data_IF_017294894415
#
_entry.id   IF_017294894415
#
_cell.length_a   1.000
_cell.length_b   1.000
_cell.length_c   1.000
_cell.angle_alpha   90.00
_cell.angle_beta   90.00
_cell.angle_gamma   90.00
#
_symmetry.space_group_name_H-M   'P 1'
#
loop_
_entity.id
_entity.type
_entity.pdbx_description
1 polymer ?
#
# COMPACT_ATOMS: atom_id res chain seq x y z
N UNK A 1 -3.43 12.36 -3.16
CA UNK A 1 -2.78 10.91 -4.41
C UNK A 1 -1.25 10.77 -3.72
N UNK A 2 -1.18 9.87 -3.18
CA UNK A 2 0.30 9.40 -2.61
C UNK A 2 0.86 8.34 -3.43
N UNK A 3 1.51 8.95 -4.58
CA UNK A 3 2.66 8.32 -5.40
C UNK A 3 3.32 7.16 -4.70
N UNK A 4 4.17 6.16 -4.96
CA UNK A 4 5.01 5.31 -4.52
C UNK A 4 6.20 6.31 -4.35
N UNK A 5 6.88 5.94 -3.35
CA UNK A 5 8.49 6.44 -3.42
C UNK A 5 9.43 5.49 -4.22
N UNK A 6 10.29 6.19 -5.02
CA UNK A 6 10.87 5.70 -6.13
C UNK A 6 12.74 6.17 -5.44
N UNK A 7 13.46 4.82 -5.66
CA UNK A 7 14.61 4.72 -5.15
C UNK A 7 15.59 4.35 -6.74
N UNK A 8 16.02 4.92 -7.37
CA UNK A 8 16.87 4.97 -8.46
C UNK A 8 18.17 3.89 -7.79
N UNK A 9 18.54 2.88 -9.00
CA UNK A 9 19.65 2.06 -8.97
C UNK A 9 20.06 1.30 -10.18
N UNK A 10 21.64 1.30 -10.43
CA UNK A 10 22.31 0.58 -11.58
C UNK A 10 22.01 -0.81 -11.75
N UNK A 11 21.95 -1.67 -10.72
CA UNK A 11 21.56 -3.16 -10.59
C UNK A 11 20.85 -3.91 -11.29
N UNK A 12 20.70 -4.79 -12.16
CA UNK A 12 19.83 -5.43 -12.61
C UNK A 12 18.59 -6.03 -11.73
N UNK A 13 17.87 -5.14 -10.74
CA UNK A 13 17.26 -5.49 -9.33
C UNK A 13 16.53 -4.66 -8.96
N UNK A 14 15.11 -5.08 -9.40
CA UNK A 14 13.91 -4.27 -8.76
C UNK A 14 13.45 -4.48 -7.42
N UNK A 15 13.99 -4.61 -6.24
CA UNK A 15 13.01 -3.77 -4.45
C UNK A 15 11.47 -3.52 -4.44
N UNK A 16 10.32 -4.38 -4.31
CA UNK A 16 8.82 -4.16 -4.13
C UNK A 16 8.68 -4.06 -2.88
N UNK A 17 8.09 -2.92 -2.55
CA UNK A 17 7.70 -3.15 -1.20
C UNK A 17 6.46 -2.25 -0.78
N UNK A 18 5.35 -3.45 -1.05
CA UNK A 18 3.48 -3.20 -1.15
C UNK A 18 2.81 -2.54 0.26
N UNK A 19 3.74 -3.19 1.48
CA UNK A 19 2.71 -2.95 2.54
C UNK A 19 4.41 -1.81 3.50
N UNK A 20 4.72 -1.03 3.21
CA UNK A 20 5.84 -0.24 3.93
C UNK A 20 4.89 1.01 4.72
N UNK A 21 3.92 1.36 4.39
CA UNK A 21 3.13 2.59 5.02
C UNK A 21 2.02 2.05 5.78
N UNK A 22 1.47 2.84 6.87
CA UNK A 22 0.56 2.59 7.50
C UNK A 22 -0.61 4.06 7.44
N UNK A 23 0.46 4.52 5.90
CA UNK A 23 -0.48 6.38 6.29
C UNK A 23 -2.03 5.97 5.14
N UNK A 24 -2.91 6.63 5.89
CA UNK A 24 -3.98 7.23 5.11
C UNK A 24 -4.53 8.35 4.22
N UNK A 25 -4.83 8.59 3.21
CA UNK A 25 -4.89 9.66 2.57
C UNK A 25 -5.96 10.40 2.85
N UNK A 26 -5.91 11.77 3.11
CA UNK A 26 -6.78 12.37 3.11
C UNK A 26 -8.53 12.39 2.42
N UNK A 27 -9.32 12.55 3.46
CA UNK A 27 -10.45 12.05 3.05
C UNK A 27 -10.97 10.60 2.81
N UNK A 28 -10.09 10.06 3.42
CA UNK A 28 -9.83 8.33 3.59
C UNK A 28 -10.80 7.91 5.09
N UNK A 29 -11.83 7.93 5.51
CA UNK A 29 -12.44 7.09 6.75
C UNK A 29 -12.08 5.48 6.81
N UNK A 30 -11.31 5.15 7.46
CA UNK A 30 -11.21 3.55 7.85
C UNK A 30 -12.13 3.04 8.99
N UNK A 31 -12.82 3.56 9.50
CA UNK A 31 -13.19 3.68 10.90
C UNK A 31 -13.11 2.87 11.91
N UNK A 32 -11.76 2.06 11.95
CA UNK A 32 -10.66 1.71 12.89
C UNK A 32 -10.19 2.17 13.51
N UNK A 33 -9.57 1.92 14.72
CA UNK A 33 -9.61 2.17 15.98
C UNK A 33 -7.77 2.87 15.49
N UNK A 34 -7.66 3.89 15.76
CA UNK A 34 -6.34 4.59 15.48
C UNK A 34 -5.33 4.03 15.74
N UNK A 35 -5.07 3.02 17.21
CA UNK A 35 -4.18 2.55 17.99
C UNK A 35 -3.41 1.23 17.13
N UNK A 36 -4.57 0.75 15.83
CA UNK A 36 -4.02 -0.26 15.02
C UNK A 36 -3.18 0.05 13.80
N UNK A 37 -2.87 1.63 13.23
CA UNK A 37 -1.81 1.51 12.22
C UNK A 37 -0.70 1.31 13.19
N UNK A 38 0.15 1.30 14.00
CA UNK A 38 1.28 0.58 14.54
C UNK A 38 1.45 -1.06 14.82
N UNK A 39 -0.04 -1.81 13.94
CA UNK A 39 0.42 -3.16 14.01
C UNK A 39 0.62 -3.23 12.17
N UNK A 40 0.62 -5.05 12.51
CA UNK A 40 1.01 -5.88 11.53
C UNK A 40 -0.09 -5.75 10.22
N UNK A 41 -1.63 -5.37 10.89
CA UNK A 41 -2.82 -5.18 10.08
C UNK A 41 -2.50 -4.29 8.73
N UNK A 42 -2.43 -2.74 9.22
CA UNK A 42 -1.69 -1.66 8.72
C UNK A 42 -0.89 -1.61 8.19
N UNK A 43 0.57 -2.36 7.83
CA UNK A 43 1.94 -1.84 7.86
C UNK A 43 2.59 -3.48 7.75
N UNK A 44 3.62 -3.91 7.08
CA UNK A 44 4.33 -4.58 7.16
C UNK A 44 5.72 -4.07 8.18
N UNK A 45 5.70 -3.97 9.14
CA UNK A 45 6.94 -3.03 10.16
C UNK A 45 8.08 -3.46 9.77
N UNK A 46 8.82 -2.21 9.84
CA UNK A 46 10.13 -2.37 9.10
C UNK A 46 10.55 -2.33 7.42
N UNK A 47 9.42 -2.76 6.85
CA UNK A 47 9.90 -2.84 5.99
C UNK A 47 10.54 -1.94 4.52
N UNK A 48 9.62 -0.60 4.94
CA UNK A 48 9.98 0.90 4.17
C UNK A 48 11.54 0.45 4.74
N UNK A 49 12.22 0.54 5.99
CA UNK A 49 13.72 1.22 6.36
C UNK A 49 14.37 0.00 5.24
N UNK A 50 13.93 -1.68 5.75
CA UNK A 50 14.56 -2.79 5.27
C UNK A 50 15.21 -2.47 3.72
N UNK A 51 14.22 -2.15 2.88
CA UNK A 51 13.70 -2.21 1.34
C UNK A 51 14.85 -1.23 0.60
N UNK A 52 14.41 0.28 1.92
CA UNK A 52 15.79 1.55 1.79
C UNK A 52 16.88 1.00 1.79
N UNK A 53 17.98 0.40 3.02
CA UNK A 53 18.71 -0.29 3.09
C UNK A 53 19.69 -0.90 2.05
N UNK A 54 18.72 -2.29 1.90
CA UNK A 54 18.79 -3.13 0.54
C UNK A 54 19.17 -2.50 -0.45
N UNK A 55 18.36 -1.46 -1.20
CA UNK A 55 18.06 -0.53 -2.06
C UNK A 55 19.61 0.31 -2.51
N UNK A 56 19.82 0.80 -1.45
CA UNK A 56 21.23 1.33 -0.95
C UNK A 56 22.46 0.20 -1.18
N UNK A 57 22.81 -0.89 -0.50
CA UNK A 57 23.89 -1.80 -0.30
C UNK A 57 23.93 -2.80 -1.83
N UNK A 58 22.64 -2.51 -2.43
CA UNK A 58 22.86 -3.89 -3.82
C UNK A 58 23.14 -2.58 -4.65
N UNK A 59 22.82 -1.26 -4.34
CA UNK A 59 22.78 -0.55 -5.97
C UNK A 59 21.44 -0.69 -6.95
N UNK A 60 20.38 -1.10 -6.59
CA UNK A 60 19.05 -1.56 -6.80
C UNK A 60 17.76 -0.14 -6.31
N UNK A 61 16.94 -0.49 -7.73
CA UNK A 61 16.07 0.08 -7.76
C UNK A 61 15.30 -0.14 -6.84
N UNK A 62 14.22 0.55 -6.09
CA UNK A 62 12.97 0.28 -5.11
C UNK A 62 11.76 1.12 -5.64
N UNK A 63 10.85 0.47 -5.20
CA UNK A 63 9.33 1.16 -5.02
C UNK A 63 8.89 0.73 -4.20
N UNK A 64 8.75 1.77 -3.58
CA UNK A 64 7.61 1.94 -1.88
C UNK A 64 6.29 2.14 -1.88
N UNK A 65 5.53 1.32 -1.31
CA UNK A 65 3.95 1.93 -1.01
C UNK A 65 3.86 2.96 -0.24
N UNK A 66 3.45 3.93 -0.23
CA UNK A 66 3.03 4.78 0.60
C UNK A 66 1.24 5.34 1.09
N UNK A 67 1.01 4.40 1.07
CA UNK A 67 -0.38 4.37 2.07
C UNK A 67 -0.71 3.02 2.54
N UNK A 68 -1.74 2.47 3.43
CA UNK A 68 -1.49 1.33 4.27
C UNK A 68 -2.70 0.53 3.20
N UNK A 69 -2.58 -0.40 3.43
CA UNK A 69 -2.90 -2.02 2.93
C UNK A 69 -4.73 -2.07 3.11
N UNK A 70 -4.90 -1.16 4.30
CA UNK A 70 -5.93 -1.19 5.02
C UNK A 70 -7.35 -0.57 3.89
N UNK A 71 -6.50 0.60 3.56
CA UNK A 71 -7.25 1.61 2.26
C UNK A 71 -7.55 0.72 1.03
N UNK A 72 -6.08 -0.02 0.40
CA UNK A 72 -6.18 -0.62 -0.42
C UNK A 72 -4.79 -1.37 -0.70
N UNK A 73 -4.62 -2.93 -0.62
CA UNK A 73 -3.97 -3.80 -0.67
C UNK A 73 -2.97 -4.02 -2.18
N UNK A 74 -2.12 -2.95 -2.74
CA UNK A 74 -0.98 -2.74 -3.46
C UNK A 74 -0.83 -4.58 -3.82
N UNK A 75 -0.73 -5.56 -3.32
CA UNK A 75 -0.28 -6.75 -3.36
C UNK A 75 -1.81 -8.23 -3.58
N UNK A 76 -2.46 -7.15 -4.16
CA UNK A 76 -3.85 -8.03 -4.52
C UNK A 76 -3.82 -7.56 -6.02
N UNK A 77 -5.03 -8.48 -6.85
CA UNK A 77 -5.47 -8.54 -8.07
C UNK A 77 -6.67 -6.93 -8.12
N UNK A 78 -6.75 -6.35 -8.57
CA UNK A 78 -7.59 -5.16 -8.47
C UNK A 78 -8.87 -5.85 -8.57
N UNK A 79 -9.52 -7.00 -9.38
CA UNK A 79 -10.42 -6.90 -9.80
C UNK A 79 -11.40 -8.19 -8.20
N UNK A 80 -10.47 -8.71 -7.50
CA UNK A 80 -10.63 -9.27 -6.35
C UNK A 80 -11.14 -8.51 -4.88
N UNK A 81 -12.18 -8.91 -4.29
CA UNK A 81 -13.16 -8.25 -3.70
C UNK A 81 -11.74 -7.66 -1.85
N UNK A 82 -11.32 -9.16 -2.01
CA UNK A 82 -10.26 -8.22 -0.72
C UNK A 82 -8.62 -7.60 -1.33
N UNK A 83 -8.81 -6.97 -2.18
CA UNK A 83 -7.97 -5.79 -2.54
C UNK A 83 -7.88 -4.68 -1.97
N UNK A 84 -9.59 -4.36 -1.07
CA UNK A 84 -9.85 -3.52 -0.19
C UNK A 84 -10.59 -4.33 0.97
N UNK A 85 -9.53 -4.75 1.84
CA UNK A 85 -10.33 -5.61 2.90
C UNK A 85 -11.37 -4.79 3.77
N UNK A 86 -12.45 -6.07 4.03
CA UNK A 86 -13.11 -4.86 5.24
C UNK A 86 -13.02 -5.71 6.75
N UNK A 87 -12.20 -6.62 6.97
CA UNK A 87 -11.57 -7.10 8.32
C UNK A 87 -9.99 -7.57 7.93
N UNK A 88 -9.11 -7.28 8.90
CA UNK A 88 -7.59 -8.07 9.26
C UNK A 88 -7.64 -8.17 10.57
N UNK A 89 -7.06 -9.16 10.55
CA UNK A 89 -7.01 -10.16 11.44
C UNK A 89 -8.08 -10.02 12.77
N UNK A 90 -9.02 -9.75 12.48
CA UNK A 90 -10.35 -10.08 13.90
C UNK A 90 -10.91 -8.52 14.02
N UNK A 91 -9.98 -7.52 13.26
CA UNK A 91 -10.84 -6.21 13.11
C UNK A 91 -11.27 -6.00 12.34
N UNK A 92 -12.75 -5.37 12.28
CA UNK A 92 -13.34 -4.74 11.00
C UNK A 92 -13.05 -3.45 10.96
N UNK A 93 -13.20 -3.15 9.75
CA UNK A 93 -12.64 -2.06 8.75
C UNK A 93 -13.65 -1.33 8.31
N UNK A 94 -14.95 -0.67 9.09
CA UNK A 94 -16.30 -0.14 8.71
C UNK A 94 -15.95 0.84 7.63
N UNK A 95 -14.85 1.55 7.23
CA UNK A 95 -15.43 2.50 6.27
C UNK A 95 -14.85 2.10 4.86
N UNK A 96 -14.50 0.27 4.69
CA UNK A 96 -14.51 -0.31 3.65
C UNK A 96 -15.77 -1.41 3.64
N UNK A 97 -16.41 -1.27 4.12
CA UNK A 97 -17.74 -2.41 4.35
C UNK A 97 -18.73 -1.86 3.54
N UNK A 98 -18.90 -0.38 2.98
CA UNK A 98 -20.50 0.30 2.42
C UNK A 98 -19.68 1.03 1.18
N UNK A 99 -18.55 0.60 0.55
CA UNK A 99 -17.69 0.99 -0.30
C UNK A 99 -18.41 0.78 -1.08
N UNK A 100 -19.02 2.26 -2.56
CA UNK A 100 -19.94 1.95 -3.94
C UNK A 100 -18.40 1.52 -4.61
N UNK A 101 -19.18 1.05 -5.77
CA UNK A 101 -18.33 0.84 -6.70
C UNK A 101 -17.62 1.82 -7.57
N UNK A 102 -17.93 3.01 -7.47
CA UNK A 102 -17.31 4.33 -7.80
C UNK A 102 -16.16 4.55 -6.87
N UNK A 103 -16.84 4.07 -5.73
CA UNK A 103 -15.55 4.75 -4.78
C UNK A 103 -14.31 3.88 -4.63
N UNK A 104 -14.44 2.56 -4.68
CA UNK A 104 -13.75 1.47 -5.52
C UNK A 104 -12.81 1.78 -6.08
N UNK A 105 -13.41 1.89 -7.36
CA UNK A 105 -12.79 2.68 -8.51
C UNK A 105 -11.63 4.07 -8.53
N UNK A 106 -12.42 4.60 -7.72
CA UNK A 106 -11.25 5.90 -7.34
C UNK A 106 -10.13 5.32 -5.98
N UNK A 107 -10.40 4.68 -5.48
CA UNK A 107 -8.84 4.09 -4.74
C UNK A 107 -8.05 3.26 -5.89
N UNK A 108 -8.37 2.56 -6.35
CA UNK A 108 -7.89 1.76 -7.40
C UNK A 108 -7.08 2.94 -8.35
N UNK A 109 -7.85 3.55 -9.33
CA UNK A 109 -7.08 4.39 -10.12
C UNK A 109 -6.31 5.85 -9.68
N UNK A 110 -6.52 6.24 -8.37
CA UNK A 110 -5.52 7.17 -7.56
C UNK A 110 -4.05 6.12 -6.86
N UNK A 111 -4.21 5.02 -6.82
CA UNK A 111 -3.26 4.52 -5.96
C UNK A 111 -2.74 3.05 -6.42
N UNK A 112 -3.73 1.85 -7.01
CA UNK A 112 -3.20 1.20 -7.38
C UNK A 112 -2.60 1.18 -8.56
N UNK A 113 -3.09 1.34 -9.65
CA UNK A 113 -2.90 1.82 -10.90
C UNK A 113 -1.46 2.25 -11.38
N UNK A 114 -1.50 3.50 -10.53
CA UNK A 114 -0.36 4.51 -10.74
C UNK A 114 0.98 3.43 -10.19
N UNK A 115 0.76 2.94 -8.73
CA UNK A 115 1.78 2.05 -7.81
C UNK A 115 2.22 0.98 -9.25
N UNK A 116 1.25 -0.23 -9.66
CA UNK A 116 2.02 -0.86 -10.73
C UNK A 116 2.00 -0.42 -11.90
N UNK A 117 1.72 0.79 -12.68
CA UNK A 117 2.18 1.34 -13.41
C UNK A 117 3.71 2.05 -13.25
N UNK A 118 4.00 2.38 -12.29
CA UNK A 118 5.26 2.89 -11.93
C UNK A 118 6.52 1.64 -11.76
N UNK A 119 5.68 0.19 -11.44
CA UNK A 119 6.30 -1.20 -11.54
C UNK A 119 6.55 -1.62 -12.75
N UNK A 120 6.10 -1.28 -13.94
CA UNK A 120 6.06 -1.69 -15.21
C UNK A 120 7.30 -1.17 -16.21
N UNK A 121 7.36 0.22 -15.38
CA UNK A 121 8.06 1.32 -16.37
C UNK A 121 9.59 0.68 -16.08
#
# INVERSE_FOLDING_TARGET
>A
MTAPKVIGGSASLLLIADHASAAVPPGVDLGIDPGLFGNHIAVDIGTAALTEALAAALDASAIIATVSRLVIDCNRDPAVADVIPVASDGHLIPGNLLLTPIERALRVDAIHTPYHATIAA
#
